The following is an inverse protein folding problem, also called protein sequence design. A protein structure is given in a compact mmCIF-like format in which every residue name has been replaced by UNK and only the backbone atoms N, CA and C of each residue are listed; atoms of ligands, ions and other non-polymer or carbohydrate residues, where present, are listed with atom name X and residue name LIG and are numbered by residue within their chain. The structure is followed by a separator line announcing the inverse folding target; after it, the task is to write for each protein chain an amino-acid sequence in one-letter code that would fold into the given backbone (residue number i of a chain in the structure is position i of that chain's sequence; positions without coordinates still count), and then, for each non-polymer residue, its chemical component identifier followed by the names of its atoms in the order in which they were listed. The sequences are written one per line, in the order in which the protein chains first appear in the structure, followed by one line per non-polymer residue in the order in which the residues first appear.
data_IF_026886534483
#
_entry.id   IF_026886534483
#
_cell.length_a   1.000
_cell.length_b   1.000
_cell.length_c   1.000
_cell.angle_alpha   90.00
_cell.angle_beta   90.00
_cell.angle_gamma   90.00
#
_symmetry.space_group_name_H-M   'P 1'
#
loop_
_entity.id
_entity.type
_entity.pdbx_description
1 polymer ?
#
# COMPACT_ATOMS: atom_id res chain seq x y z
N UNK A 1 -9.36 -19.84 -6.05
CA UNK A 1 -10.33 -19.98 -5.26
C UNK A 1 -10.40 -19.36 -3.86
N UNK A 2 -10.76 -18.12 -3.65
CA UNK A 2 -10.57 -17.88 -2.04
C UNK A 2 -11.81 -18.64 -1.52
N UNK A 3 -11.88 -19.10 -0.55
CA UNK A 3 -13.17 -20.40 0.42
C UNK A 3 -14.25 -19.63 0.36
N UNK A 4 -15.28 -19.93 -0.75
CA UNK A 4 -16.92 -19.41 -0.28
C UNK A 4 -17.18 -18.66 0.47
N UNK A 5 -16.66 -19.41 1.96
CA UNK A 5 -16.99 -18.61 3.05
C UNK A 5 -16.16 -17.70 4.19
N UNK A 6 -15.32 -17.26 3.37
CA UNK A 6 -14.20 -16.06 4.18
C UNK A 6 -15.50 -15.14 4.76
N UNK A 7 -16.35 -15.08 5.43
CA UNK A 7 -16.95 -13.42 5.85
C UNK A 7 -15.79 -12.25 5.75
N UNK A 8 -15.61 -11.41 5.33
CA UNK A 8 -14.60 -10.65 5.48
C UNK A 8 -14.91 -9.56 6.67
N UNK A 9 -15.03 -9.86 7.90
CA UNK A 9 -15.12 -8.84 8.86
C UNK A 9 -14.49 -7.78 9.21
N UNK A 10 -14.68 -6.77 9.39
CA UNK A 10 -13.88 -5.39 10.24
C UNK A 10 -13.34 -6.31 11.14
N UNK A 11 -11.77 -5.99 12.07
CA UNK A 11 -11.68 -6.11 12.72
C UNK A 11 -12.41 -5.68 13.86
N UNK A 12 -12.09 -6.18 15.21
CA UNK A 12 -12.94 -5.31 16.55
C UNK A 12 -11.88 -4.35 16.66
N UNK A 13 -12.52 -2.65 16.86
CA UNK A 13 -11.76 -1.95 17.76
C UNK A 13 -10.48 -2.36 18.66
N UNK A 14 -9.35 -1.47 18.14
CA UNK A 14 -8.37 -2.02 18.95
C UNK A 14 -8.12 -1.33 20.27
N UNK A 15 -8.08 -2.01 21.18
CA UNK A 15 -8.35 -1.71 22.76
C UNK A 15 -7.19 -0.70 23.74
N UNK A 16 -6.31 -0.18 22.26
CA UNK A 16 -5.21 0.69 22.67
C UNK A 16 -5.76 2.03 21.77
N UNK A 17 -5.16 3.61 22.93
CA UNK A 17 -5.88 4.59 22.51
C UNK A 17 -4.47 5.04 21.33
N UNK A 18 -5.47 6.07 20.31
CA UNK A 18 -4.51 6.13 19.37
C UNK A 18 -2.97 7.08 19.93
N UNK A 19 -2.34 7.07 19.34
CA UNK A 19 -0.91 7.90 19.44
C UNK A 19 -1.30 9.44 19.80
N UNK A 20 -0.94 10.13 20.43
CA UNK A 20 -1.82 11.91 20.66
C UNK A 20 -0.98 12.50 19.21
N UNK A 21 0.09 11.97 18.69
CA UNK A 21 0.88 12.98 17.86
C UNK A 21 0.25 12.57 16.81
N UNK A 22 0.00 11.02 16.36
CA UNK A 22 -1.08 10.89 15.33
C UNK A 22 -2.23 11.58 15.40
N UNK A 23 -3.33 11.52 16.53
CA UNK A 23 -4.52 12.24 16.20
C UNK A 23 -4.07 13.44 15.74
N UNK A 24 -3.23 14.58 16.49
CA UNK A 24 -2.91 16.21 16.38
C UNK A 24 -2.58 15.92 14.58
N UNK A 25 -1.41 15.01 14.17
CA UNK A 25 -1.32 15.24 12.50
C UNK A 25 -2.30 15.23 11.83
N UNK A 26 -3.85 13.92 12.30
CA UNK A 26 -5.07 13.69 11.58
C UNK A 26 -6.00 15.11 11.75
N UNK A 27 -5.98 15.54 12.99
CA UNK A 27 -6.24 16.89 12.95
C UNK A 27 -6.29 18.51 12.16
N UNK A 28 -4.91 17.99 11.68
CA UNK A 28 -4.24 19.30 11.14
C UNK A 28 -4.52 18.94 9.96
N UNK A 29 -4.77 17.89 9.40
CA UNK A 29 -5.08 17.76 7.94
C UNK A 29 -6.69 17.83 7.50
N UNK A 30 -7.26 17.18 8.45
CA UNK A 30 -8.38 17.63 8.33
C UNK A 30 -9.31 18.72 8.32
N UNK A 31 -8.67 19.36 9.59
CA UNK A 31 -8.97 21.30 9.22
C UNK A 31 -8.74 22.13 8.18
N UNK A 32 -7.48 21.65 7.64
CA UNK A 32 -6.95 21.68 6.40
C UNK A 32 -8.25 21.24 5.08
N UNK A 33 -8.31 20.34 4.89
CA UNK A 33 -8.99 19.65 4.31
C UNK A 33 -10.81 20.54 4.08
N UNK A 34 -11.01 21.08 5.22
CA UNK A 34 -12.18 21.13 5.82
C UNK A 34 -12.22 22.73 5.33
N UNK A 35 -11.29 23.85 5.53
CA UNK A 35 -10.90 24.36 4.90
C UNK A 35 -10.74 24.80 3.34
N UNK A 36 -10.08 24.00 2.78
CA UNK A 36 -9.54 24.63 0.98
C UNK A 36 -10.44 23.66 0.50
N UNK A 37 -11.48 22.39 0.72
CA UNK A 37 -11.67 21.42 0.02
C UNK A 37 -11.05 20.39 -0.64
N UNK A 38 -9.31 20.76 -0.85
CA UNK A 38 -8.62 20.22 -1.30
C UNK A 38 -8.37 18.53 -0.86
N UNK A 39 -8.81 17.71 -2.04
CA UNK A 39 -8.46 16.27 -1.95
C UNK A 39 -7.18 16.22 -1.57
N UNK A 40 -6.17 15.49 -1.42
CA UNK A 40 -4.61 15.02 -1.10
C UNK A 40 -4.97 14.30 -2.54
N UNK A 41 -5.34 13.36 -2.66
CA UNK A 41 -5.05 12.36 -3.70
C UNK A 41 -5.34 12.86 -5.04
N UNK A 42 -6.02 13.55 -5.12
CA UNK A 42 -6.14 14.59 -6.53
C UNK A 42 -5.05 15.26 -6.80
N UNK A 43 -4.76 16.27 -5.50
CA UNK A 43 -3.23 16.79 -5.22
C UNK A 43 -2.12 15.74 -5.48
N UNK A 44 -2.06 14.70 -5.52
CA UNK A 44 -1.03 13.95 -5.60
C UNK A 44 -1.01 13.80 -6.72
N UNK A 45 -2.11 13.20 -7.65
CA UNK A 45 -1.98 12.60 -8.61
C UNK A 45 -1.55 13.82 -10.02
N UNK A 46 -2.08 15.33 -9.85
CA UNK A 46 -1.61 16.42 -10.59
C UNK A 46 0.11 16.82 -9.92
N UNK A 47 0.57 16.27 -9.25
CA UNK A 47 2.70 15.95 -9.18
C UNK A 47 3.18 15.78 -10.57
N UNK A 48 3.64 17.25 -10.93
CA UNK A 48 4.69 16.23 -12.13
C UNK A 48 5.73 14.78 -12.26
N UNK A 49 6.56 14.90 -10.77
CA UNK A 49 6.68 13.67 -10.05
C UNK A 49 5.42 12.64 -10.48
N UNK A 50 4.51 12.38 -9.64
CA UNK A 50 3.84 11.66 -9.65
C UNK A 50 3.30 10.82 -11.03
N UNK A 51 3.16 11.86 -11.71
CA UNK A 51 2.95 11.29 -13.37
C UNK A 51 3.79 10.88 -14.08
N UNK A 52 5.02 10.71 -13.62
CA UNK A 52 6.37 10.32 -14.34
C UNK A 52 6.36 8.98 -13.89
N UNK A 53 6.27 7.88 -14.89
CA UNK A 53 6.31 6.32 -14.83
C UNK A 53 7.43 6.22 -14.16
N UNK A 54 8.83 7.10 -14.14
CA UNK A 54 9.93 6.11 -13.11
C UNK A 54 9.74 6.82 -11.96
N UNK A 55 8.68 7.16 -11.15
CA UNK A 55 8.36 7.71 -9.90
C UNK A 55 7.90 6.02 -9.19
N UNK A 56 7.61 4.80 -10.11
CA UNK A 56 7.24 4.04 -9.46
C UNK A 56 7.76 3.00 -9.08
N UNK A 57 9.30 2.86 -9.84
CA UNK A 57 10.40 2.27 -9.31
C UNK A 57 10.83 3.46 -8.31
N UNK A 58 11.09 4.41 -7.51
CA UNK A 58 10.97 4.55 -6.60
C UNK A 58 10.13 4.44 -5.36
N UNK A 59 9.03 4.57 -5.73
CA UNK A 59 8.22 4.05 -4.56
C UNK A 59 8.46 2.39 -4.20
N UNK A 60 8.81 1.41 -5.19
CA UNK A 60 9.33 0.11 -5.02
C UNK A 60 10.34 0.37 -4.00
N UNK A 61 11.28 1.13 -4.29
CA UNK A 61 12.91 0.88 -3.59
C UNK A 61 12.38 1.57 -2.48
N UNK A 62 11.49 2.26 -2.39
CA UNK A 62 11.58 3.48 -1.06
C UNK A 62 10.43 2.41 0.13
N UNK A 63 9.45 1.73 -0.44
CA UNK A 63 8.45 1.21 0.76
C UNK A 63 9.41 -0.42 0.63
N UNK A 64 9.99 -0.83 0.00
CA UNK A 64 10.48 -2.10 0.19
C UNK A 64 9.66 -2.96 -0.45
N UNK A 65 8.87 -2.66 -1.64
CA UNK A 65 7.61 -3.37 -2.00
C UNK A 65 8.39 -4.77 -2.97
N UNK A 66 8.14 -5.61 -2.89
CA UNK A 66 8.90 -7.15 -3.18
C UNK A 66 7.50 -7.28 -4.85
N UNK A 67 8.03 -6.73 -5.84
CA UNK A 67 7.71 -6.40 -7.16
C UNK A 67 7.13 -7.65 -7.30
N UNK A 68 7.41 -8.65 -7.27
CA UNK A 68 6.88 -10.27 -7.66
C UNK A 68 6.09 -11.40 -6.52
N UNK A 69 6.26 -9.90 -5.63
CA UNK A 69 5.62 -10.75 -4.28
C UNK A 69 3.80 -10.79 -4.69
N UNK A 70 3.32 -11.47 -3.22
CA UNK A 70 1.99 -11.77 -3.28
C UNK A 70 1.40 -11.87 -1.88
N UNK A 71 0.26 -11.80 -1.76
CA UNK A 71 -1.16 -11.70 -0.53
C UNK A 71 -1.36 -12.93 -0.44
N UNK A 72 -1.06 -13.78 -1.06
CA UNK A 72 -1.28 -15.45 -1.26
C UNK A 72 -0.35 -15.73 0.30
N UNK A 73 -0.80 -17.20 1.18
CA UNK A 73 0.23 -18.10 1.48
C UNK A 73 1.25 -18.75 0.64
N UNK A 74 2.62 -18.71 1.05
CA UNK A 74 3.44 -19.07 0.07
C UNK A 74 3.17 -20.96 -0.31
N UNK A 75 2.44 -21.24 0.75
CA UNK A 75 2.06 -22.84 0.26
C UNK A 75 0.82 -23.01 -0.52
N UNK A 76 0.29 -21.78 -0.81
CA UNK A 76 -0.36 -21.91 -2.09
C UNK A 76 -0.20 -21.22 -3.30
N UNK A 77 0.97 -20.36 -3.00
CA UNK A 77 1.27 -19.68 -4.50
C UNK A 77 2.65 -18.85 -4.13
N UNK A 78 4.38 -19.40 -4.71
CA UNK A 78 5.24 -18.46 -4.33
C UNK A 78 5.60 -17.94 -5.56
N UNK A 79 6.14 -16.87 -5.29
CA UNK A 79 6.69 -16.51 -6.95
C UNK A 79 7.85 -16.27 -6.58
N UNK A 80 8.71 -16.22 -5.86
CA UNK A 80 10.39 -17.34 -5.93
C UNK A 80 10.38 -18.34 -6.06
N UNK A 81 9.59 -18.72 -6.36
CA UNK A 81 10.10 -20.74 -6.55
C UNK A 81 10.44 -21.07 -7.29
N UNK A 82 10.97 -19.86 -8.31
CA UNK A 82 12.32 -20.94 -9.75
C UNK A 82 12.98 -19.82 -9.50
N UNK A 83 14.26 -21.16 -9.19
CA UNK A 83 15.21 -20.88 -8.87
C UNK A 83 15.66 -20.23 -10.66
N UNK A 84 17.12 -19.81 -10.91
CA UNK A 84 17.72 -18.99 -12.13
C UNK A 84 17.90 -20.32 -12.80
N UNK A 85 18.17 -21.68 -12.88
CA UNK A 85 17.95 -22.45 -13.42
C UNK A 85 16.26 -22.48 -14.48
N UNK A 86 15.47 -21.66 -13.95
CA UNK A 86 14.01 -21.88 -14.84
C UNK A 86 13.85 -20.58 -15.76
N UNK A 87 14.91 -20.13 -15.94
CA UNK A 87 14.96 -18.50 -16.56
C UNK A 87 15.44 -19.12 -17.63
N UNK A 88 15.14 -18.97 -18.80
CA UNK A 88 16.53 -19.03 -20.20
C UNK A 88 17.33 -18.13 -19.84
N UNK A 89 18.49 -18.66 -20.50
CA UNK A 89 19.57 -17.95 -20.23
C UNK A 89 19.62 -16.96 -20.81
N UNK A 90 20.30 -15.26 -20.24
CA UNK A 90 20.55 -14.35 -21.35
C UNK A 90 21.93 -14.40 -21.87
#
# INVERSE_FOLDING_TARGET
IFPEDVDIRIPSEPNTSCPSKLEKKFEEYYKKFKKTGVDQNVRIQELKDFRNPCMYEKMISHLGIDEIGTNFPQELYDPHWWGKESYYEE
#
